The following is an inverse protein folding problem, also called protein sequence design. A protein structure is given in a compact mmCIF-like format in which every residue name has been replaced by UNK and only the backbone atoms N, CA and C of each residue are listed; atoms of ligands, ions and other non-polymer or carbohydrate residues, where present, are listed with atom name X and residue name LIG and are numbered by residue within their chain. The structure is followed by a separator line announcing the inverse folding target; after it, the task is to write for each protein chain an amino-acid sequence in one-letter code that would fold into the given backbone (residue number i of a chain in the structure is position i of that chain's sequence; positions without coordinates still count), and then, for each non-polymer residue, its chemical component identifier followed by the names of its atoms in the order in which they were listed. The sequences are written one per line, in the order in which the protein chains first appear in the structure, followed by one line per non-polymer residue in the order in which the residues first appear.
data_IF_085982224282
#
_entry.id   IF_085982224282
#
_cell.length_a   1.000
_cell.length_b   1.000
_cell.length_c   1.000
_cell.angle_alpha   90.00
_cell.angle_beta   90.00
_cell.angle_gamma   90.00
#
_symmetry.space_group_name_H-M   'P 1'
#
loop_
_entity.id
_entity.type
_entity.pdbx_description
1 polymer ?
#
# COMPACT_ATOMS: atom_id res chain seq x y z
N UNK A 1 21.16 5.29 -20.19
CA UNK A 1 21.35 5.57 -18.44
C UNK A 1 20.21 4.73 -18.00
N UNK A 2 20.36 3.63 -16.87
CA UNK A 2 19.48 3.18 -16.26
C UNK A 2 18.49 3.93 -14.85
N UNK A 3 17.62 4.00 -15.51
CA UNK A 3 16.88 4.97 -14.34
C UNK A 3 15.79 3.95 -13.67
N UNK A 4 15.89 3.60 -12.94
CA UNK A 4 14.83 2.54 -12.29
C UNK A 4 13.72 4.01 -11.18
N UNK A 5 12.91 3.57 -11.39
CA UNK A 5 11.68 4.32 -10.46
C UNK A 5 11.86 3.70 -8.94
N UNK A 6 10.95 4.32 -8.02
CA UNK A 6 10.40 3.74 -7.33
C UNK A 6 10.21 2.23 -7.04
N UNK A 7 10.69 1.13 -5.86
CA UNK A 7 10.65 -0.27 -5.79
C UNK A 7 9.45 -0.63 -5.65
N UNK A 8 8.24 0.57 -5.51
CA UNK A 8 7.07 -0.46 -6.33
C UNK A 8 6.51 -0.15 -7.56
N UNK A 9 7.55 0.16 -8.55
CA UNK A 9 7.29 -0.13 -10.15
C UNK A 9 8.49 -1.14 -10.32
N UNK A 10 9.01 -1.64 -9.95
CA UNK A 10 10.22 -2.49 -10.22
C UNK A 10 10.24 -3.15 -11.07
N UNK A 11 8.77 -3.86 -10.99
CA UNK A 11 8.27 -4.99 -12.50
C UNK A 11 8.38 -4.45 -13.09
N UNK A 12 7.37 -3.42 -13.84
CA UNK A 12 7.17 -2.29 -14.69
C UNK A 12 8.22 -2.26 -15.73
N UNK A 13 9.14 -1.60 -14.67
CA UNK A 13 10.45 -1.08 -15.25
C UNK A 13 11.97 -2.23 -15.81
N UNK A 14 12.08 -3.71 -15.37
CA UNK A 14 12.04 -4.73 -15.78
C UNK A 14 11.65 -4.45 -17.20
N UNK A 15 10.14 -4.99 -17.23
CA UNK A 15 9.55 -5.00 -18.58
C UNK A 15 9.81 -3.65 -19.75
N UNK A 16 9.98 -2.52 -19.14
CA UNK A 16 10.22 -1.65 -20.07
C UNK A 16 11.63 -1.64 -20.58
N UNK A 17 12.69 -2.20 -19.48
CA UNK A 17 14.27 -2.36 -19.96
C UNK A 17 14.19 -3.60 -21.16
N UNK A 18 13.28 -4.75 -20.78
CA UNK A 18 13.61 -5.76 -22.19
C UNK A 18 12.97 -4.85 -23.16
N UNK A 19 11.73 -4.50 -22.87
CA UNK A 19 11.48 -3.55 -24.62
C UNK A 19 12.54 -3.14 -24.87
N UNK A 20 13.62 -2.32 -24.51
CA UNK A 20 14.56 -1.04 -25.02
C UNK A 20 15.62 -2.34 -24.89
N UNK A 21 15.67 -3.85 -25.86
CA UNK A 21 16.69 -4.45 -25.70
C UNK A 21 17.76 -4.66 -24.52
N UNK A 22 17.77 -4.44 -23.44
CA UNK A 22 18.46 -4.65 -22.17
C UNK A 22 18.58 -5.94 -21.80
N UNK A 23 20.22 -6.65 -21.66
CA UNK A 23 19.96 -7.77 -21.44
C UNK A 23 20.23 -8.00 -20.04
N UNK A 24 19.40 -9.32 -19.55
CA UNK A 24 19.22 -9.87 -18.45
C UNK A 24 20.54 -9.45 -17.16
N UNK A 25 21.46 -9.70 -17.74
CA UNK A 25 22.87 -9.53 -16.66
C UNK A 25 23.11 -7.85 -16.98
N UNK A 26 22.65 -6.83 -17.46
CA UNK A 26 22.52 -5.45 -17.34
C UNK A 26 21.20 -5.20 -16.48
N UNK A 27 20.46 -5.43 -16.79
CA UNK A 27 19.07 -5.12 -15.95
C UNK A 27 19.80 -5.87 -14.27
N UNK A 28 19.86 -6.54 -14.03
CA UNK A 28 19.96 -6.93 -12.76
C UNK A 28 20.99 -6.28 -12.31
N UNK A 29 22.12 -6.04 -12.86
CA UNK A 29 23.57 -4.92 -12.58
C UNK A 29 23.23 -3.93 -12.07
N UNK A 30 22.15 -2.81 -12.83
CA UNK A 30 21.12 -1.60 -12.76
C UNK A 30 20.33 -1.80 -11.58
N UNK A 31 19.84 -2.73 -11.68
CA UNK A 31 18.90 -3.28 -10.10
C UNK A 31 19.47 -3.30 -8.99
N UNK A 32 20.72 -3.35 -8.72
CA UNK A 32 21.66 -4.04 -7.71
C UNK A 32 22.32 -2.29 -7.83
N UNK A 33 22.86 -1.52 -8.51
CA UNK A 33 23.16 -0.11 -8.55
C UNK A 33 21.86 0.74 -8.16
N UNK A 34 20.73 0.71 -8.30
CA UNK A 34 19.43 1.40 -7.61
C UNK A 34 18.99 1.01 -6.17
N UNK A 35 19.08 -0.28 -5.86
CA UNK A 35 18.62 -0.57 -4.54
C UNK A 35 19.56 0.47 -3.41
N UNK A 36 20.87 1.06 -2.92
CA UNK A 36 21.04 1.99 -2.10
C UNK A 36 19.95 2.96 -2.25
N UNK A 37 19.79 3.81 -3.31
CA UNK A 37 18.99 4.88 -3.07
C UNK A 37 17.23 4.35 -2.44
N UNK A 38 16.70 3.25 -2.81
CA UNK A 38 15.97 3.02 -2.58
C UNK A 38 15.94 2.73 -0.82
N UNK A 39 16.76 1.92 -0.37
CA UNK A 39 16.87 1.64 1.08
C UNK A 39 16.85 3.20 1.79
N UNK A 40 18.15 4.28 1.41
CA UNK A 40 18.80 5.15 1.90
C UNK A 40 17.97 6.60 1.96
N UNK A 41 17.77 6.62 0.59
CA UNK A 41 16.87 7.98 0.04
C UNK A 41 15.23 7.76 0.33
N UNK A 42 14.85 6.50 -0.77
CA UNK A 42 12.96 6.56 -0.52
C UNK A 42 12.45 6.14 1.17
N UNK A 43 13.62 4.65 1.87
CA UNK A 43 12.89 4.64 2.89
C UNK A 43 13.14 4.92 4.32
N UNK A 44 14.32 5.10 4.31
CA UNK A 44 14.93 5.83 5.44
C UNK A 44 14.84 7.57 5.46
N UNK A 45 14.62 8.05 3.97
CA UNK A 45 14.37 9.28 3.84
C UNK A 45 15.21 10.28 4.44
N UNK A 46 16.56 9.82 4.45
CA UNK A 46 17.97 10.84 4.83
C UNK A 46 18.60 10.78 3.88
N UNK A 47 19.03 12.11 3.76
CA UNK A 47 19.88 12.25 1.79
C UNK A 47 21.50 12.55 2.78
N UNK A 48 21.94 13.09 4.17
CA UNK A 48 23.50 12.97 4.95
C UNK A 48 23.37 11.45 5.59
N UNK A 49 24.37 11.02 4.94
CA UNK A 49 24.39 9.40 5.48
C UNK A 49 25.51 10.00 6.80
N UNK A 50 26.51 10.84 6.38
CA UNK A 50 27.21 10.86 7.51
C UNK A 50 27.04 11.30 8.69
N UNK A 51 25.56 11.52 8.90
CA UNK A 51 24.45 11.72 10.42
C UNK A 51 24.96 10.50 10.91
N UNK A 52 24.49 9.91 10.58
CA UNK A 52 24.74 8.06 10.76
C UNK A 52 26.52 7.39 11.49
N UNK A 53 26.87 8.65 10.84
CA UNK A 53 28.64 8.49 11.20
C UNK A 53 29.29 7.56 10.44
N UNK A 54 30.63 6.75 10.35
CA UNK A 54 31.62 6.14 9.34
C UNK A 54 31.49 4.86 10.04
N UNK A 55 30.85 4.47 10.83
CA UNK A 55 30.52 2.81 10.58
C UNK A 55 29.27 2.30 10.41
N UNK A 56 29.24 1.72 9.10
CA UNK A 56 27.89 1.01 8.53
C UNK A 56 28.19 -0.47 8.70
N UNK A 57 27.15 -1.15 8.99
CA UNK A 57 27.07 -2.73 9.01
C UNK A 57 25.96 -3.40 8.24
N UNK A 58 25.69 -4.36 7.03
CA UNK A 58 25.02 -4.50 6.42
C UNK A 58 24.28 -5.74 7.08
N UNK A 59 23.28 -6.01 7.24
CA UNK A 59 22.62 -7.35 7.38
C UNK A 59 21.48 -7.54 6.42
N UNK A 60 20.75 -8.52 6.70
CA UNK A 60 19.86 -9.54 6.15
C UNK A 60 20.14 -10.14 4.88
N UNK A 61 19.00 -10.82 4.88
CA UNK A 61 18.70 -12.13 3.71
C UNK A 61 19.77 -11.15 2.47
N UNK A 62 19.17 -9.88 1.50
CA UNK A 62 19.69 -9.20 0.43
C UNK A 62 21.01 -9.38 0.92
N UNK A 63 21.79 -9.40 1.80
CA UNK A 63 23.46 -9.31 1.45
C UNK A 63 24.32 -10.41 1.10
N UNK A 64 23.47 -11.51 0.91
CA UNK A 64 23.86 -13.04 0.99
C UNK A 64 24.25 -12.63 -0.87
N UNK A 65 23.78 -11.63 -1.66
CA UNK A 65 23.70 -11.35 -3.10
C UNK A 65 24.94 -10.18 -2.98
N UNK A 66 26.19 -10.97 -3.62
CA UNK A 66 27.61 -10.13 -3.26
C UNK A 66 27.29 -8.69 -4.27
N UNK A 67 26.47 -8.52 -5.45
CA UNK A 67 26.24 -7.40 -6.70
C UNK A 67 25.38 -6.20 -5.56
N UNK A 68 24.81 -6.71 -4.82
CA UNK A 68 23.88 -5.59 -4.03
C UNK A 68 24.40 -5.12 -2.68
N UNK A 69 25.39 -6.22 -2.19
CA UNK A 69 26.77 -5.88 -1.41
C UNK A 69 27.03 -5.07 -1.71
N UNK A 70 27.99 -4.90 -2.60
CA UNK A 70 29.02 -4.17 -3.52
C UNK A 70 28.26 -2.89 -3.79
N UNK A 71 27.40 -2.52 -4.70
CA UNK A 71 26.32 -1.17 -4.54
C UNK A 71 26.20 -0.60 -3.23
N UNK A 72 25.83 -1.04 -2.48
CA UNK A 72 25.65 -0.63 -0.92
C UNK A 72 27.04 -0.21 -0.18
N UNK A 73 28.15 -0.53 -0.73
CA UNK A 73 29.62 -0.38 -0.11
C UNK A 73 29.71 0.88 -1.40
N UNK A 74 29.94 1.09 -1.90
CA UNK A 74 30.26 1.91 -2.98
C UNK A 74 29.51 3.33 -3.18
N UNK A 75 28.09 3.04 -2.61
CA UNK A 75 27.21 3.85 -2.63
C UNK A 75 27.85 4.83 -1.20
N UNK A 76 27.55 3.70 0.14
CA UNK A 76 28.04 4.94 1.16
C UNK A 76 29.08 5.31 1.38
N UNK A 77 30.39 4.51 0.61
CA UNK A 77 31.72 4.87 0.62
C UNK A 77 31.80 6.43 -0.32
N UNK A 78 30.96 6.36 -1.30
CA UNK A 78 30.93 7.64 -1.79
C UNK A 78 29.98 8.69 -1.18
N UNK A 79 29.15 8.44 -0.06
CA UNK A 79 28.78 9.47 0.71
C UNK A 79 29.15 9.99 1.91
N UNK A 80 30.36 8.92 2.53
CA UNK A 80 30.92 9.18 3.29
C UNK A 80 32.24 9.16 3.48
N UNK A 81 32.90 10.19 3.66
CA UNK A 81 34.25 10.01 3.72
C UNK A 81 34.78 9.03 5.06
N UNK A 82 35.77 7.71 4.29
CA UNK A 82 36.62 7.17 5.49
C UNK A 82 35.40 6.45 5.88
N UNK A 83 34.52 5.94 5.39
CA UNK A 83 33.49 4.90 5.79
C UNK A 83 33.66 3.44 5.79
N UNK A 84 33.84 3.09 7.32
CA UNK A 84 34.07 1.29 7.42
C UNK A 84 32.50 0.91 6.99
N UNK A 85 32.40 0.03 6.23
CA UNK A 85 31.61 -0.67 5.72
C UNK A 85 32.10 -2.11 6.18
N UNK A 86 31.40 -2.76 7.19
CA UNK A 86 31.46 -4.30 7.44
C UNK A 86 29.97 -5.28 6.85
N UNK A 87 29.95 -6.19 6.65
CA UNK A 87 29.09 -7.21 6.32
C UNK A 87 28.94 -8.01 7.73
N UNK A 88 28.00 -8.24 8.24
CA UNK A 88 27.61 -9.66 9.68
C UNK A 88 28.16 -10.97 8.76
N UNK A 89 28.47 -11.54 9.52
CA UNK A 89 29.66 -13.02 8.72
C UNK A 89 27.49 -13.78 8.77
N UNK A 90 26.68 -13.44 9.58
CA UNK A 90 25.73 -14.56 9.17
C UNK A 90 24.40 -13.41 8.88
N UNK A 91 24.65 -13.04 7.68
CA UNK A 91 23.66 -11.62 6.95
C UNK A 91 22.12 -12.11 7.28
N UNK A 92 21.74 -13.30 6.80
CA UNK A 92 20.40 -13.85 7.28
C UNK A 92 19.70 -14.12 8.49
N UNK A 93 20.84 -14.42 9.38
CA UNK A 93 20.78 -14.84 10.51
C UNK A 93 20.71 -14.11 11.95
N UNK A 94 21.04 -13.05 11.54
CA UNK A 94 21.18 -11.66 12.46
C UNK A 94 20.44 -11.79 13.09
N UNK A 95 19.58 -11.47 12.99
CA UNK A 95 17.66 -11.55 13.64
C UNK A 95 17.24 -12.45 14.44
N UNK A 96 17.78 -13.79 14.34
CA UNK A 96 17.59 -15.05 14.64
C UNK A 96 18.27 -15.03 16.33
N UNK A 97 20.05 -14.53 15.54
CA UNK A 97 21.04 -14.79 16.69
C UNK A 97 20.85 -13.62 17.50
N UNK A 98 20.57 -12.33 17.29
CA UNK A 98 19.87 -11.33 18.51
C UNK A 98 18.70 -12.10 19.28
N UNK A 99 17.47 -12.53 18.93
CA UNK A 99 16.41 -13.18 19.75
C UNK A 99 17.13 -13.97 20.76
N UNK A 100 18.23 -14.78 20.02
CA UNK A 100 18.87 -16.07 20.92
C UNK A 100 19.67 -15.48 22.53
N UNK A 101 20.39 -14.21 21.87
CA UNK A 101 20.73 -13.27 22.77
C UNK A 101 19.91 -12.91 23.66
N UNK A 102 19.41 -12.24 23.62
CA UNK A 102 18.46 -11.63 24.32
C UNK A 102 17.69 -12.67 25.51
N UNK A 103 17.14 -13.60 24.57
CA UNK A 103 17.11 -14.80 25.28
C UNK A 103 17.36 -15.39 26.78
N UNK A 104 18.97 -15.61 25.95
CA UNK A 104 20.06 -15.96 27.23
C UNK A 104 20.31 -15.38 28.11
N UNK A 105 20.43 -13.64 27.75
CA UNK A 105 20.45 -12.87 28.94
C UNK A 105 19.16 -12.64 29.64
N UNK A 106 18.11 -13.08 29.44
CA UNK A 106 16.65 -13.22 30.09
C UNK A 106 17.13 -14.29 31.57
N UNK A 107 17.42 -15.94 30.86
CA UNK A 107 17.61 -17.12 31.78
C UNK A 107 18.89 -16.56 32.25
N UNK A 108 20.04 -16.14 32.24
CA UNK A 108 21.12 -15.69 32.88
C UNK A 108 20.67 -14.98 33.86
N UNK A 109 19.51 -14.06 34.22
CA UNK A 109 18.90 -13.01 35.25
C UNK A 109 18.05 -13.87 36.36
N UNK A 110 16.99 -14.82 35.04
CA UNK A 110 15.86 -15.84 35.85
C UNK A 110 15.88 -16.59 35.38
N UNK A 111 16.50 -17.96 35.76
CA UNK A 111 16.23 -19.14 35.12
C UNK A 111 15.17 -19.59 34.87
N UNK A 112 15.06 -19.90 33.70
CA UNK A 112 13.49 -20.28 33.68
C UNK A 112 13.45 -21.66 32.71
N UNK A 113 11.83 -23.17 32.76
CA UNK A 113 12.04 -23.87 32.14
C UNK A 113 11.92 -23.68 30.98
N UNK A 114 12.40 -23.70 30.13
CA UNK A 114 12.38 -23.97 28.22
C UNK A 114 11.25 -24.89 27.71
N UNK A 115 10.61 -24.96 26.53
CA UNK A 115 9.86 -25.94 26.08
C UNK A 115 10.74 -26.86 24.68
N UNK A 116 12.12 -26.41 24.37
CA UNK A 116 12.94 -26.65 23.69
C UNK A 116 12.82 -28.41 23.35
N UNK A 117 13.40 -28.33 22.59
CA UNK A 117 13.20 -30.07 22.09
C UNK A 117 14.28 -30.46 22.26
N UNK A 118 15.74 -29.87 22.19
CA UNK A 118 16.77 -30.47 21.82
C UNK A 118 17.06 -30.58 20.16
N UNK A 119 18.47 -30.27 20.53
CA UNK A 119 19.11 -29.78 18.84
C UNK A 119 18.46 -31.02 17.94
N UNK A 120 18.98 -32.42 18.57
CA UNK A 120 18.59 -33.54 17.73
C UNK A 120 17.32 -33.83 17.15
N UNK A 121 16.74 -33.50 18.19
CA UNK A 121 14.43 -33.22 17.70
C UNK A 121 14.11 -32.39 16.66
N UNK A 122 15.04 -31.52 16.29
CA UNK A 122 14.89 -29.97 15.95
C UNK A 122 15.89 -30.80 14.52
N UNK A 123 16.59 -31.05 14.41
CA UNK A 123 17.25 -31.48 13.25
C UNK A 123 16.88 -33.20 12.76
N UNK A 124 16.40 -33.82 13.07
CA UNK A 124 15.48 -34.68 12.81
C UNK A 124 13.71 -34.34 12.73
N UNK A 125 13.58 -33.67 12.93
CA UNK A 125 12.04 -33.08 12.98
C UNK A 125 11.09 -33.44 11.64
N UNK A 126 10.34 -34.19 11.08
CA UNK A 126 10.02 -34.32 9.93
C UNK A 126 8.55 -33.64 9.75
N UNK A 127 8.43 -33.16 8.72
CA UNK A 127 7.22 -31.91 8.21
C UNK A 127 6.96 -32.15 6.69
N UNK A 128 5.57 -31.39 6.44
CA UNK A 128 5.31 -31.19 5.29
C UNK A 128 4.97 -29.96 4.91
N UNK A 129 5.42 -29.30 4.11
CA UNK A 129 4.75 -27.85 3.63
C UNK A 129 4.11 -27.85 2.45
N UNK A 130 2.63 -27.23 2.67
CA UNK A 130 1.55 -26.79 1.24
C UNK A 130 1.76 -25.42 1.45
N UNK A 131 1.70 -24.77 0.13
CA UNK A 131 1.33 -23.55 -0.24
C UNK A 131 0.65 -23.58 -1.62
N UNK A 132 -0.54 -23.81 -1.62
CA UNK A 132 -1.40 -23.98 -2.44
C UNK A 132 -2.89 -23.18 -2.52
N UNK A 133 -3.72 -23.30 -3.87
CA UNK A 133 -5.00 -22.61 -3.65
C UNK A 133 -5.84 -22.87 -2.75
N UNK A 134 -5.97 -24.38 -1.83
CA UNK A 134 -6.46 -24.97 -0.58
C UNK A 134 -5.88 -24.37 0.83
N UNK A 135 -4.49 -23.50 0.66
CA UNK A 135 -4.17 -22.63 1.58
C UNK A 135 -4.93 -21.35 1.71
N UNK A 136 -5.78 -20.62 0.91
CA UNK A 136 -5.71 -19.51 0.57
C UNK A 136 -6.80 -19.03 1.97
N UNK A 137 -6.44 -18.22 2.56
CA UNK A 137 -6.94 -17.49 3.44
C UNK A 137 -8.13 -16.81 3.15
N UNK A 138 -9.59 -17.56 3.65
CA UNK A 138 -10.78 -16.54 3.77
C UNK A 138 -11.46 -15.60 4.66
N UNK A 139 -10.52 -15.46 5.62
CA UNK A 139 -11.32 -14.19 6.72
C UNK A 139 -11.34 -12.50 6.20
N UNK A 140 -11.01 -12.45 5.28
CA UNK A 140 -11.01 -11.17 4.92
C UNK A 140 -10.97 -11.24 3.09
N UNK A 141 -11.59 -9.93 2.31
CA UNK A 141 -10.95 -9.74 0.59
C UNK A 141 -9.86 -10.00 0.22
N UNK A 142 -8.96 -9.63 0.69
CA UNK A 142 -7.13 -9.89 0.07
C UNK A 142 -6.71 -11.47 0.13
N UNK A 143 -8.32 -12.04 0.32
CA UNK A 143 -7.27 -13.59 -0.47
C UNK A 143 -5.82 -14.08 -0.27
N UNK A 144 -4.99 -13.84 1.18
CA UNK A 144 -3.71 -14.17 0.94
C UNK A 144 -3.36 -15.37 0.77
N UNK A 145 -2.12 -16.01 0.00
CA UNK A 145 -2.06 -17.31 0.01
C UNK A 145 -1.20 -17.17 1.59
N UNK A 146 -0.81 -18.85 2.10
CA UNK A 146 -0.94 -19.22 3.38
C UNK A 146 0.27 -20.62 2.93
N UNK A 147 0.68 -20.27 4.16
CA UNK A 147 2.27 -21.73 3.84
C UNK A 147 1.66 -22.23 4.83
N UNK A 148 1.18 -23.71 5.42
CA UNK A 148 1.20 -24.93 6.15
C UNK A 148 2.30 -25.28 6.11
N UNK A 149 2.72 -25.71 7.53
CA UNK A 149 3.87 -26.61 7.63
C UNK A 149 3.38 -27.23 9.08
N UNK A 150 3.16 -29.01 8.37
CA UNK A 150 2.55 -30.15 9.72
C UNK A 150 3.89 -30.59 9.75
N UNK A 151 4.39 -30.99 10.98
CA UNK A 151 5.34 -31.59 11.60
C UNK A 151 4.33 -32.49 12.80
N UNK A 152 5.47 -33.21 13.02
CA UNK A 152 4.84 -34.46 14.33
C UNK A 152 5.72 -34.33 15.36
N UNK A 153 5.04 -34.51 16.71
CA UNK A 153 5.72 -34.99 17.76
C UNK A 153 5.34 -35.52 18.70
N UNK A 154 5.64 -36.43 19.27
CA UNK A 154 4.85 -37.14 20.65
C UNK A 154 3.79 -37.78 20.15
N UNK A 155 3.58 -38.74 18.67
CA UNK A 155 2.37 -38.91 17.78
C UNK A 155 1.21 -38.03 17.63
N UNK A 156 1.74 -36.70 17.83
CA UNK A 156 0.41 -35.62 17.65
C UNK A 156 0.86 -34.91 16.42
N UNK A 157 0.30 -34.68 15.50
CA UNK A 157 0.27 -34.04 14.19
C UNK A 157 0.00 -32.30 14.62
N UNK A 158 0.65 -31.84 14.53
CA UNK A 158 0.88 -30.30 14.28
C UNK A 158 1.14 -29.38 13.53
N UNK A 159 -0.35 -28.20 13.04
CA UNK A 159 0.43 -27.37 12.62
C UNK A 159 0.86 -26.07 12.87
N UNK A 160 1.79 -25.25 11.89
CA UNK A 160 2.43 -24.18 11.76
C UNK A 160 1.71 -23.36 10.55
N UNK A 161 1.24 -22.34 10.77
CA UNK A 161 0.80 -21.17 9.41
C UNK A 161 1.72 -19.92 9.26
N UNK A 162 2.47 -20.14 8.38
CA UNK A 162 2.82 -18.68 8.00
C UNK A 162 1.98 -18.44 7.82
N UNK A 163 1.53 -16.51 7.37
CA UNK A 163 0.56 -16.13 6.94
C UNK A 163 1.17 -14.60 6.85
N UNK A 164 0.48 -13.03 5.77
CA UNK A 164 1.28 -12.18 5.72
C UNK A 164 0.53 -11.18 7.25
N UNK A 165 -0.77 -11.81 8.06
CA UNK A 165 -1.15 -10.98 9.19
C UNK A 165 -1.91 -12.25 10.39
N UNK A 166 -1.89 -11.84 11.53
CA UNK A 166 -1.85 -12.67 12.71
C UNK A 166 -3.45 -13.57 12.60
N UNK A 167 -4.60 -12.39 12.02
CA UNK A 167 -5.81 -13.31 11.36
C UNK A 167 -5.79 -14.97 10.18
N UNK A 168 -4.42 -14.40 9.29
CA UNK A 168 -4.09 -15.68 8.74
C UNK A 168 -3.24 -16.88 9.38
N UNK A 169 -2.53 -16.37 10.18
CA UNK A 169 -2.16 -17.57 11.09
C UNK A 169 -2.99 -18.49 11.81
N UNK A 170 -4.32 -17.99 11.94
CA UNK A 170 -5.03 -18.62 12.73
C UNK A 170 -5.47 -20.16 12.24
N UNK A 171 -5.10 -21.08 13.18
CA UNK A 171 -5.62 -22.80 12.39
C UNK A 171 -7.17 -23.24 12.48
N UNK A 172 -8.05 -22.46 13.36
CA UNK A 172 -8.91 -22.35 13.72
C UNK A 172 -10.15 -21.40 13.73
N UNK A 173 -11.32 -21.37 14.06
CA UNK A 173 -12.30 -20.18 14.27
C UNK A 173 -12.30 -19.83 15.64
N UNK A 174 -12.17 -20.17 16.96
CA UNK A 174 -11.85 -20.25 17.88
C UNK A 174 -10.30 -19.30 18.27
N UNK A 175 -9.45 -19.65 17.51
CA UNK A 175 -7.86 -18.88 17.61
C UNK A 175 -8.15 -17.19 16.52
N UNK A 176 -9.08 -17.65 16.07
CA UNK A 176 -9.39 -16.41 15.14
C UNK A 176 -10.24 -15.31 15.92
N UNK A 177 -11.29 -15.88 16.57
CA UNK A 177 -12.29 -15.13 17.54
C UNK A 177 -11.33 -14.58 18.42
N UNK A 178 -10.12 -15.14 19.11
CA UNK A 178 -9.36 -14.74 20.37
C UNK A 178 -8.45 -13.54 19.69
N UNK A 179 -8.06 -13.88 18.82
CA UNK A 179 -7.00 -12.56 17.81
C UNK A 179 -8.40 -11.38 17.75
N UNK A 180 -9.62 -11.84 17.34
CA UNK A 180 -10.26 -10.43 17.07
C UNK A 180 -10.86 -10.04 18.47
N UNK A 181 -10.84 -10.14 19.35
CA UNK A 181 -11.00 -10.15 21.01
C UNK A 181 -9.64 -8.81 21.07
N UNK A 182 -8.81 -9.50 20.87
CA UNK A 182 -7.58 -8.45 21.08
C UNK A 182 -7.58 -7.51 20.39
N UNK A 183 -8.00 -7.33 18.92
CA UNK A 183 -7.89 -6.38 17.63
C UNK A 183 -9.01 -5.35 18.76
N UNK A 184 -10.21 -5.58 18.93
CA UNK A 184 -11.28 -4.95 19.65
C UNK A 184 -10.55 -4.19 21.00
N UNK A 185 -10.23 -4.95 21.67
CA UNK A 185 -9.40 -4.38 23.45
C UNK A 185 -8.38 -2.97 22.38
N UNK A 186 -7.16 -3.66 21.44
CA UNK A 186 -6.48 -2.70 21.13
C UNK A 186 -7.46 -1.38 20.39
N UNK A 187 -8.38 -1.62 19.75
CA UNK A 187 -9.00 -0.59 18.89
C UNK A 187 -10.03 0.14 20.20
N UNK A 188 -10.18 -0.01 20.94
CA UNK A 188 -11.05 0.46 22.42
C UNK A 188 -9.83 0.95 23.06
N UNK A 189 -8.74 0.97 23.05
CA UNK A 189 -7.42 2.03 23.46
C UNK A 189 -7.30 2.61 22.97
N UNK A 190 -6.72 2.27 21.86
CA UNK A 190 -6.29 3.01 20.38
C UNK A 190 -7.12 3.41 18.78
N UNK A 191 -8.36 4.17 19.40
CA UNK A 191 -9.02 4.54 18.30
C UNK A 191 -8.23 4.84 16.99
N UNK A 192 -8.75 4.08 15.89
CA UNK A 192 -8.28 4.54 14.42
C UNK A 192 -8.53 5.77 13.80
N UNK A 193 -8.21 6.58 14.25
CA UNK A 193 -8.55 8.17 13.43
C UNK A 193 -9.11 8.16 12.75
N UNK A 194 -7.92 7.45 11.11
CA UNK A 194 -8.31 7.34 10.24
C UNK A 194 -10.22 6.83 9.83
N UNK A 195 -10.12 5.62 10.70
CA UNK A 195 -11.72 4.99 10.68
C UNK A 195 -12.69 5.92 11.10
N UNK A 196 -11.64 6.84 12.05
CA UNK A 196 -13.42 7.77 12.65
C UNK A 196 -13.53 8.74 11.96
N UNK A 197 -12.63 9.36 11.11
CA UNK A 197 -12.73 10.46 10.03
C UNK A 197 -13.32 10.28 8.93
N UNK A 198 -13.61 8.81 8.35
CA UNK A 198 -14.27 7.98 7.70
C UNK A 198 -15.75 7.98 7.82
N UNK A 199 -16.08 8.26 8.87
CA UNK A 199 -17.68 8.30 9.10
C UNK A 199 -18.22 9.51 8.83
N UNK A 200 -17.22 10.76 8.85
CA UNK A 200 -17.88 12.02 8.85
C UNK A 200 -17.20 12.80 7.47
N UNK A 201 -16.25 12.32 6.85
CA UNK A 201 -15.77 12.84 5.77
C UNK A 201 -16.64 13.43 4.48
N UNK A 202 -17.66 12.19 4.62
CA UNK A 202 -18.63 12.24 3.20
C UNK A 202 -20.54 12.51 4.11
N UNK A 203 -19.77 12.62 4.77
CA UNK A 203 -21.51 12.93 5.38
C UNK A 203 -22.26 14.52 5.21
N UNK A 204 -23.26 14.18 4.20
CA UNK A 204 -23.90 15.68 4.08
C UNK A 204 -25.08 15.61 4.91
N UNK A 205 -25.65 16.87 4.91
CA UNK A 205 -26.59 17.65 4.99
C UNK A 205 -28.45 17.42 4.20
N UNK A 206 -29.15 16.92 4.67
CA UNK A 206 -30.64 17.11 4.10
C UNK A 206 -30.39 18.61 3.67
N UNK A 207 -30.86 18.77 2.75
CA UNK A 207 -31.01 20.42 2.12
C UNK A 207 -32.54 20.20 1.97
N UNK A 208 -33.51 21.14 2.72
CA UNK A 208 -34.79 21.26 2.17
C UNK A 208 -34.87 22.23 0.74
N UNK A 209 -35.58 21.58 -0.05
CA UNK A 209 -35.53 21.68 -1.51
C UNK A 209 -34.75 22.34 -2.04
N UNK A 210 -33.37 21.35 -2.32
CA UNK A 210 -32.45 22.00 -3.57
C UNK A 210 -32.72 22.44 -4.56
N UNK A 211 -31.75 23.91 -4.86
CA UNK A 211 -31.99 24.39 -5.88
C UNK A 211 -31.52 23.49 -7.11
N UNK A 212 -30.29 22.50 -6.64
CA UNK A 212 -29.58 21.90 -7.80
C UNK A 212 -29.09 20.28 -7.25
N UNK A 213 -28.78 19.57 -7.48
CA UNK A 213 -27.95 17.99 -7.05
C UNK A 213 -27.07 17.97 -7.60
N UNK A 214 -25.68 17.66 -7.19
CA UNK A 214 -24.54 17.19 -7.52
C UNK A 214 -24.14 15.94 -7.22
N UNK A 215 -23.66 15.12 -8.07
CA UNK A 215 -23.14 13.43 -7.69
C UNK A 215 -21.60 13.86 -8.26
N UNK A 216 -20.65 13.71 -6.49
CA UNK A 216 -19.56 13.31 -6.47
C UNK A 216 -18.47 11.96 -6.76
N UNK A 217 -18.16 11.63 -7.46
CA UNK A 217 -17.25 10.20 -7.45
C UNK A 217 -16.34 10.01 -6.33
N UNK A 218 -16.84 8.91 -5.15
CA UNK A 218 -16.00 8.71 -3.80
C UNK A 218 -14.56 8.19 -4.06
N UNK A 219 -13.66 8.88 -4.73
CA UNK A 219 -12.14 8.61 -5.53
C UNK A 219 -11.20 9.29 -5.19
N UNK A 220 -10.17 8.76 -4.75
CA UNK A 220 -9.16 9.76 -4.75
C UNK A 220 -8.69 11.18 -4.07
N UNK A 221 -8.46 12.26 -4.38
CA UNK A 221 -8.00 13.42 -3.55
C UNK A 221 -9.89 13.95 -2.89
N UNK A 222 -10.87 13.18 -3.05
CA UNK A 222 -12.14 12.90 -2.16
C UNK A 222 -11.75 12.81 -0.98
N UNK A 223 -11.03 12.11 -1.11
CA UNK A 223 -10.38 11.66 0.33
C UNK A 223 -9.92 12.80 1.21
N UNK A 224 -9.76 13.83 0.63
CA UNK A 224 -8.96 14.87 1.52
C UNK A 224 -9.69 15.95 1.47
N UNK A 225 -10.88 16.44 0.45
CA UNK A 225 -11.31 17.69 0.17
C UNK A 225 -12.79 17.78 -0.32
N UNK A 226 -13.45 16.21 0.31
CA UNK A 226 -15.01 16.36 0.04
C UNK A 226 -15.49 17.24 1.04
N UNK A 227 -15.11 17.45 2.54
CA UNK A 227 -15.79 18.34 3.52
C UNK A 227 -15.86 19.89 2.52
N UNK A 228 -14.52 19.97 2.41
CA UNK A 228 -14.90 21.27 1.65
C UNK A 228 -15.82 21.74 0.44
N UNK A 229 -16.28 21.04 -0.67
CA UNK A 229 -17.18 20.67 -1.64
C UNK A 229 -18.21 20.49 -0.78
N UNK A 230 -18.62 19.59 0.24
CA UNK A 230 -20.13 19.33 1.02
C UNK A 230 -19.96 21.08 1.43
N UNK A 231 -19.29 21.86 2.34
CA UNK A 231 -19.37 22.38 2.87
C UNK A 231 -19.51 23.64 1.75
N UNK A 232 -18.78 23.89 0.52
CA UNK A 232 -19.08 24.63 -0.93
C UNK A 232 -20.65 24.64 -1.09
N UNK A 233 -20.71 23.59 -1.21
CA UNK A 233 -22.08 23.21 -2.26
C UNK A 233 -23.67 23.15 -1.17
N UNK A 234 -23.68 22.92 -0.14
CA UNK A 234 -24.47 23.21 1.11
C UNK A 234 -25.01 24.81 1.08
N UNK A 235 -23.88 25.27 1.36
CA UNK A 235 -23.69 26.96 1.55
C UNK A 235 -24.76 27.70 0.18
N UNK A 236 -24.69 26.98 -1.16
CA UNK A 236 -25.14 27.47 -2.08
C UNK A 236 -26.80 26.69 -2.79
N UNK A 237 -26.99 26.18 -1.18
CA UNK A 237 -27.98 25.02 -1.31
C UNK A 237 -28.23 24.15 -2.74
N UNK A 238 -27.15 23.87 -2.67
CA UNK A 238 -26.99 22.49 -4.02
C UNK A 238 -26.86 21.04 -2.90
N UNK A 239 -27.83 20.60 -3.11
CA UNK A 239 -27.67 19.07 -2.53
C UNK A 239 -26.58 18.14 -3.15
N UNK A 240 -25.74 17.69 -2.35
CA UNK A 240 -24.49 16.66 -2.16
C UNK A 240 -24.73 15.10 -1.92
N UNK A 241 -24.47 14.56 -3.63
CA UNK A 241 -24.26 12.86 -3.68
C UNK A 241 -22.81 12.26 -3.65
N UNK A 242 -22.54 11.27 -3.17
CA UNK A 242 -21.39 10.42 -3.56
C UNK A 242 -21.48 9.25 -3.79
N UNK A 243 -20.92 8.77 -4.84
CA UNK A 243 -21.08 7.23 -4.68
C UNK A 243 -20.14 6.52 -3.91
N UNK A 244 -21.28 5.26 -3.49
CA UNK A 244 -20.84 4.22 -2.53
C UNK A 244 -19.08 4.43 -2.20
N UNK A 245 -18.73 3.46 -1.60
CA UNK A 245 -17.20 2.68 -0.87
C UNK A 245 -17.11 2.02 -2.04
N UNK A 246 -16.16 1.92 -2.47
CA UNK A 246 -14.79 0.72 -3.73
C UNK A 246 -15.98 -0.49 -3.22
N UNK A 247 -16.21 -1.45 -3.32
CA UNK A 247 -16.52 -2.87 -3.58
C UNK A 247 -16.17 -3.69 -4.70
N UNK A 248 -16.32 -5.32 -4.49
CA UNK A 248 -15.86 -6.00 -5.80
C UNK A 248 -17.22 -5.58 -6.52
N UNK A 249 -18.49 -5.57 -6.18
CA UNK A 249 -19.17 -5.41 -6.62
C UNK A 249 -19.63 -4.10 -7.54
N UNK A 250 -19.06 -3.11 -7.16
CA UNK A 250 -19.16 -1.95 -8.11
C UNK A 250 -18.07 -2.20 -8.97
N UNK A 251 -17.06 -3.17 -8.62
CA UNK A 251 -15.80 -2.99 -9.60
C UNK A 251 -16.34 -4.27 -10.64
N UNK A 252 -17.16 -5.23 -10.23
CA UNK A 252 -16.74 -5.83 -11.37
C UNK A 252 -18.70 -5.24 -12.10
N UNK A 253 -19.26 -4.78 -11.57
CA UNK A 253 -20.14 -4.35 -12.54
C UNK A 253 -20.15 -3.20 -13.74
N UNK A 254 -19.36 -2.24 -12.98
CA UNK A 254 -19.12 -0.77 -13.53
C UNK A 254 -17.58 -1.04 -14.37
N UNK A 255 -16.63 -1.50 -13.84
CA UNK A 255 -15.06 -1.12 -14.38
C UNK A 255 -15.49 -2.55 -15.53
N UNK A 256 -15.97 -2.29 -16.43
CA UNK A 256 -15.71 -2.55 -17.84
C UNK A 256 -15.35 -1.55 -19.08
N UNK A 257 -14.80 -1.74 -19.76
CA UNK A 257 -14.05 -0.34 -20.60
C UNK A 257 -12.48 0.29 -19.81
N UNK A 258 -12.41 1.56 -20.59
CA UNK A 258 -11.77 2.34 -20.26
C UNK A 258 -10.19 2.30 -21.03
N UNK A 259 -9.76 3.79 -20.39
CA UNK A 259 -8.66 4.39 -20.88
C UNK A 259 -7.42 3.65 -20.10
N UNK A 260 -6.28 3.30 -20.63
CA UNK A 260 -4.92 2.34 -19.77
C UNK A 260 -4.62 3.61 -18.52
N UNK A 261 -5.01 3.27 -17.06
CA UNK A 261 -4.37 3.75 -15.97
C UNK A 261 -3.44 3.13 -15.78
N UNK A 262 -2.37 4.00 -14.82
CA UNK A 262 -1.56 2.86 -14.10
C UNK A 262 -1.19 2.52 -12.93
N UNK A 263 -2.43 2.87 -11.98
CA UNK A 263 -2.92 2.78 -10.61
C UNK A 263 -4.59 2.43 -10.64
N UNK A 264 -4.68 1.45 -9.88
CA UNK A 264 -6.18 0.84 -9.45
C UNK A 264 -6.82 2.41 -9.42
N UNK A 265 -6.51 3.15 -8.22
CA UNK A 265 -7.77 4.09 -7.95
C UNK A 265 -8.00 4.56 -8.92
N UNK A 266 -7.04 5.51 -9.67
CA UNK A 266 -7.30 6.13 -11.29
C UNK A 266 -8.35 4.94 -11.88
N UNK A 267 -7.91 3.70 -12.37
CA UNK A 267 -8.88 3.17 -13.08
C UNK A 267 -10.28 3.17 -12.46
N UNK A 268 -10.58 2.74 -11.17
CA UNK A 268 -11.87 2.58 -9.97
C UNK A 268 -12.99 3.75 -10.55
N UNK A 269 -12.32 4.87 -10.92
CA UNK A 269 -12.73 6.32 -10.58
C UNK A 269 -13.90 5.88 -12.27
N UNK A 270 -13.53 5.14 -13.14
CA UNK A 270 -14.42 4.93 -14.32
C UNK A 270 -15.72 4.17 -13.62
N UNK A 271 -15.54 3.63 -13.08
CA UNK A 271 -16.88 2.51 -12.25
C UNK A 271 -17.63 3.15 -11.33
N UNK A 272 -17.05 4.36 -10.49
CA UNK A 272 -17.64 5.08 -9.86
C UNK A 272 -18.53 6.06 -10.39
N UNK A 273 -18.16 6.89 -11.45
CA UNK A 273 -19.11 7.44 -12.46
C UNK A 273 -19.85 7.20 -12.98
N UNK A 274 -19.62 6.29 -13.77
CA UNK A 274 -20.75 4.90 -14.40
C UNK A 274 -21.78 4.53 -13.50
N UNK A 275 -21.34 3.50 -12.01
CA UNK A 275 -22.50 4.43 -11.04
C UNK A 275 -23.22 5.36 -10.72
N UNK A 276 -22.52 6.55 -10.95
CA UNK A 276 -23.42 7.94 -10.86
C UNK A 276 -24.05 8.13 -11.94
N UNK A 277 -23.79 7.64 -13.01
CA UNK A 277 -24.85 7.99 -14.48
C UNK A 277 -26.20 7.22 -14.60
N UNK A 278 -26.24 5.82 -13.63
CA UNK A 278 -27.01 5.12 -13.85
C UNK A 278 -28.04 5.22 -12.21
N UNK A 279 -27.47 5.41 -11.08
CA UNK A 279 -28.04 5.15 -10.01
C UNK A 279 -28.33 6.74 -9.52
N UNK A 280 -27.57 7.95 -9.93
CA UNK A 280 -27.91 9.07 -8.94
C UNK A 280 -28.75 10.01 -10.25
N UNK A 281 -29.78 10.93 -9.59
CA UNK A 281 -30.95 12.15 -9.54
C UNK A 281 -30.26 13.31 -10.32
N UNK A 282 -28.97 12.97 -10.18
CA UNK A 282 -28.45 14.51 -10.47
C UNK A 282 -28.28 14.81 -11.61
N UNK A 283 -27.99 15.68 -12.32
CA UNK A 283 -28.21 16.31 -13.34
C UNK A 283 -27.15 16.49 -13.41
N UNK A 284 -25.79 17.00 -12.60
CA UNK A 284 -24.14 17.12 -12.95
C UNK A 284 -23.44 15.93 -12.06
N UNK A 285 -22.46 15.85 -12.73
CA UNK A 285 -21.27 15.13 -12.03
C UNK A 285 -20.20 16.32 -12.11
N UNK A 286 -19.67 16.09 -10.93
CA UNK A 286 -18.82 16.48 -10.44
C UNK A 286 -17.72 16.06 -10.07
N UNK A 287 -16.16 16.22 -10.61
CA UNK A 287 -15.06 15.42 -10.74
C UNK A 287 -14.19 16.33 -10.47
N UNK A 288 -13.46 16.83 -10.05
CA UNK A 288 -12.50 18.30 -10.66
C UNK A 288 -11.24 17.50 -10.69
N UNK A 289 -10.40 18.35 -11.21
CA UNK A 289 -8.68 18.23 -11.56
C UNK A 289 -8.26 18.91 -10.35
N UNK A 290 -7.62 18.00 -9.72
CA UNK A 290 -7.13 19.21 -8.22
C UNK A 290 -5.64 19.12 -8.61
N UNK A 291 -4.76 20.35 -9.11
CA UNK A 291 -3.52 20.52 -9.03
C UNK A 291 -2.67 20.16 -7.95
N UNK A 292 -3.24 21.54 -7.06
CA UNK A 292 -1.89 21.52 -5.47
C UNK A 292 -3.42 21.21 -4.71
N UNK A 293 -2.61 20.01 -2.96
CA UNK A 293 -3.28 20.06 -1.84
C UNK A 293 -3.38 20.98 -1.52
N UNK A 294 -4.03 21.07 -0.01
CA UNK A 294 -3.37 21.75 1.12
C UNK A 294 -2.31 20.49 2.02
N UNK A 295 -1.66 21.01 2.52
CA UNK A 295 -0.43 20.60 3.42
C UNK A 295 -0.38 21.52 4.83
N UNK A 296 -0.50 20.77 6.05
CA UNK A 296 -0.14 21.31 6.86
C UNK A 296 1.68 21.28 7.34
N UNK A 297 2.37 20.79 6.44
CA UNK A 297 3.97 20.92 6.12
C UNK A 297 4.62 22.01 6.34
N UNK A 298 5.15 22.63 7.09
CA UNK A 298 5.67 23.53 6.41
C UNK A 298 7.08 23.21 5.17
N UNK A 299 7.72 24.29 4.85
CA UNK A 299 9.31 24.50 4.13
C UNK A 299 9.07 23.26 3.29
N UNK A 300 7.84 22.13 2.60
CA UNK A 300 7.74 21.74 1.30
C UNK A 300 8.25 22.72 0.11
N UNK A 301 8.62 21.58 -0.82
CA UNK A 301 8.96 21.91 -2.15
C UNK A 301 8.11 22.39 -2.58
N UNK A 302 6.85 21.83 -3.05
CA UNK A 302 5.56 21.92 -3.28
C UNK A 302 3.92 20.94 -2.87
N UNK A 303 3.63 21.11 -3.17
CA UNK A 303 1.97 20.64 -2.79
C UNK A 303 1.23 20.04 -4.02
N UNK A 304 2.24 19.41 -5.08
CA UNK A 304 1.11 19.35 -6.11
C UNK A 304 0.47 17.90 -5.79
N UNK A 305 -0.25 17.13 -6.24
CA UNK A 305 -1.32 15.87 -6.44
C UNK A 305 -0.34 15.40 -7.48
N UNK A 306 -0.47 14.07 -7.29
CA UNK A 306 -0.07 13.32 -8.38
C UNK A 306 -0.57 13.23 -9.65
N UNK A 307 0.11 13.41 -10.64
CA UNK A 307 -0.59 13.91 -12.03
C UNK A 307 -1.49 12.47 -12.12
N UNK A 308 -1.00 11.72 -12.21
CA UNK A 308 -1.89 10.51 -12.72
C UNK A 308 -3.88 11.34 -11.95
N UNK A 309 -3.80 11.27 -10.65
CA UNK A 309 -4.78 11.27 -9.93
C UNK A 309 -5.30 12.68 -10.51
N UNK A 310 -4.50 13.97 -10.52
CA UNK A 310 -5.10 14.94 -11.59
C UNK A 310 -5.46 15.18 -12.77
N UNK A 311 -5.01 14.39 -13.90
CA UNK A 311 -5.75 13.81 -15.02
C UNK A 311 -6.74 12.32 -15.34
N UNK A 312 -7.16 12.00 -13.87
CA UNK A 312 -8.38 10.52 -13.69
C UNK A 312 -9.63 11.66 -14.75
N UNK A 313 -10.04 12.84 -14.18
CA UNK A 313 -11.08 13.08 -14.60
C UNK A 313 -11.48 13.26 -16.24
N UNK A 314 -9.92 13.64 -16.81
CA UNK A 314 -9.75 13.66 -18.51
C UNK A 314 -9.90 12.73 -19.12
N UNK A 315 -9.43 11.44 -18.41
CA UNK A 315 -9.65 9.68 -18.59
C UNK A 315 -10.78 9.47 -18.63
N UNK A 316 -11.59 9.55 -17.16
CA UNK A 316 -12.84 8.96 -17.35
C UNK A 316 -14.22 9.98 -18.48
N UNK A 317 -13.16 11.41 -18.59
CA UNK A 317 -14.31 12.20 -19.61
C UNK A 317 -14.43 11.71 -21.09
N UNK A 318 -12.54 11.63 -21.30
CA UNK A 318 -12.39 11.39 -22.95
C UNK A 318 -13.15 9.55 -22.84
N UNK A 319 -13.02 8.33 -21.65
CA UNK A 319 -13.72 6.93 -21.66
C UNK A 319 -14.89 6.88 -22.11
N UNK A 320 -15.79 7.83 -21.33
CA UNK A 320 -17.15 8.48 -22.12
C UNK A 320 -17.74 9.13 -22.42
N UNK A 321 -17.08 9.44 -23.61
CA UNK A 321 -17.27 10.35 -24.77
C UNK A 321 -16.81 10.16 -26.27
N UNK A 322 -15.68 8.92 -26.43
CA UNK A 322 -15.19 8.39 -27.22
C UNK A 322 -15.51 7.70 -28.42
N UNK A 323 -16.73 6.64 -27.91
CA UNK A 323 -17.68 6.21 -29.37
C UNK A 323 -18.47 6.87 -28.94
N UNK A 324 -19.52 7.28 -27.87
CA UNK A 324 -20.96 8.55 -27.89
C UNK A 324 -20.30 8.77 -26.42
N UNK A 325 -21.54 10.10 -26.42
CA UNK A 325 -21.40 10.98 -25.52
C UNK A 325 -22.11 10.43 -24.44
N UNK A 326 -21.40 9.40 -23.41
CA UNK A 326 -23.09 8.95 -22.27
C UNK A 326 -23.37 10.10 -21.72
N UNK A 327 -22.59 10.84 -21.68
CA UNK A 327 -23.45 11.92 -20.19
C UNK A 327 -24.24 12.96 -21.21
N UNK A 328 -24.01 13.60 -21.97
CA UNK A 328 -25.75 13.71 -23.16
C UNK A 328 -26.77 12.91 -22.94
N UNK A 329 -26.22 11.80 -23.61
CA UNK A 329 -27.43 10.76 -23.86
C UNK A 329 -28.03 10.46 -22.53
N UNK A 330 -27.45 10.39 -21.00
CA UNK A 330 -28.06 10.61 -19.86
C UNK A 330 -28.40 11.66 -20.03
N UNK A 331 -28.67 13.00 -20.06
CA UNK A 331 -29.32 14.01 -19.75
C UNK A 331 -28.22 14.54 -18.31
N UNK A 332 -26.94 14.29 -18.33
CA UNK A 332 -25.87 14.75 -17.48
C UNK A 332 -24.98 15.58 -17.94
N UNK A 333 -24.73 16.40 -17.05
CA UNK A 333 -23.40 17.40 -17.32
C UNK A 333 -22.25 16.97 -16.86
N UNK A 334 -21.09 16.61 -17.19
CA UNK A 334 -20.08 16.33 -16.33
C UNK A 334 -19.20 17.56 -16.69
N UNK A 335 -18.38 18.17 -14.94
CA UNK A 335 -17.94 19.06 -14.48
C UNK A 335 -16.34 18.98 -14.00
N UNK A 336 -15.37 19.28 -14.22
CA UNK A 336 -14.18 18.51 -14.10
C UNK A 336 -12.78 19.79 -14.11
N UNK A 337 -13.62 21.19 -12.96
CA UNK A 337 -12.94 22.13 -13.72
C UNK A 337 -11.30 21.93 -13.15
N UNK A 338 -9.92 22.05 -13.28
CA UNK A 338 -8.90 22.61 -12.54
C UNK A 338 -9.00 23.58 -11.26
N UNK A 339 -9.09 22.94 -10.11
CA UNK A 339 -8.74 23.73 -9.26
C UNK A 339 -7.11 23.79 -8.14
N UNK A 340 -7.07 25.03 -8.17
CA UNK A 340 -5.52 25.17 -7.34
C UNK A 340 -6.12 25.54 -5.62
N UNK A 341 -5.42 24.74 -4.82
CA UNK A 341 -6.04 24.54 -3.47
C UNK A 341 -4.29 25.03 -2.58
N UNK A 342 -2.98 25.91 -3.81
CA UNK A 342 -1.70 26.62 -2.91
C UNK A 342 -2.65 27.29 -2.07
N UNK A 343 -2.16 27.55 -0.47
CA UNK A 343 -2.21 28.69 0.23
C UNK A 343 -1.38 29.52 -0.46
N UNK A 344 -1.77 30.61 -0.56
CA UNK A 344 -0.50 31.88 -1.04
C UNK A 344 -0.09 32.18 0.27
#
# INVERSE_FOLDING_TARGET
KFNVGCAVFLEQDIVNFQRMGWEPPEILAGLAKVLPLNVWIYVVQEHNLEKFGKRFLLQGGTQRNLAAVKAQVDFIKSAVKDAQVFVHPFTGEAGALGAALEVREKYLKEPFKTSFIGFENVINLKYEIETSPKTICNYCPNKCLRTFITFERNNKKHLFIIAPCEKGNAQDIKELKNIHKIYKEIDKKYPNLAKEALKYLFKTSKIKNPKLKVAIPRVLNMYSLAPFFIGFFENLNIEVEFSPFTNEKLKNEYLVGGTVDPCFPSKISLAHVKYLLENSDASIIFFPKIQFLQTFLESTLDTKACPTVTATPMNVYASLTLEEDVFKKKGKLFLDPLLDFKRK
#
